data_IF_367914671959
#
_entry.id   IF_367914671959
#
_cell.length_a   1.000
_cell.length_b   1.000
_cell.length_c   1.000
_cell.angle_alpha   90.00
_cell.angle_beta   90.00
_cell.angle_gamma   90.00
#
_symmetry.space_group_name_H-M   'P 1'
#
loop_
_entity.id
_entity.type
_entity.pdbx_description
1 polymer ?
#
# COMPACT_ATOMS: atom_id res chain seq x y z
N UNK A 1 35.24 8.02 20.72
CA UNK A 1 34.37 6.67 20.80
C UNK A 1 34.22 5.95 19.59
N UNK A 2 35.04 5.29 19.13
CA UNK A 2 34.31 4.80 17.22
C UNK A 2 32.82 4.18 17.37
N UNK A 3 32.08 4.85 16.74
CA UNK A 3 30.56 4.90 17.14
C UNK A 3 30.78 3.08 15.76
N UNK A 4 30.00 2.20 16.36
CA UNK A 4 30.36 1.00 15.67
C UNK A 4 29.53 1.11 14.40
N UNK A 5 30.18 0.38 13.25
CA UNK A 5 29.35 0.78 12.00
C UNK A 5 28.07 -0.07 12.26
N UNK A 6 26.75 0.48 12.01
CA UNK A 6 25.81 -0.24 12.12
C UNK A 6 25.43 -1.12 11.10
N UNK A 7 24.74 -2.37 11.03
CA UNK A 7 24.68 -3.18 10.35
C UNK A 7 23.96 -3.07 9.07
N UNK A 8 22.68 -1.88 8.98
CA UNK A 8 22.25 -1.31 8.07
C UNK A 8 21.71 -0.83 8.44
N UNK A 9 21.48 0.69 7.08
CA UNK A 9 21.01 1.77 7.41
C UNK A 9 19.14 1.02 6.58
N UNK A 10 18.32 2.08 6.80
CA UNK A 10 17.45 2.14 5.93
C UNK A 10 16.82 3.10 5.61
N UNK A 11 16.70 3.76 3.97
CA UNK A 11 16.41 4.75 3.70
C UNK A 11 15.03 5.08 3.71
N UNK A 12 13.87 5.75 3.87
CA UNK A 12 12.67 5.89 3.76
C UNK A 12 11.91 5.38 4.50
N UNK A 13 10.93 5.57 5.50
CA UNK A 13 10.51 4.96 6.98
C UNK A 13 8.75 5.24 6.65
N UNK A 14 8.51 4.44 5.30
CA UNK A 14 7.16 4.41 5.04
C UNK A 14 6.40 2.99 5.11
N UNK A 15 5.58 2.53 4.50
CA UNK A 15 5.01 1.32 4.90
C UNK A 15 5.94 -0.04 4.82
N UNK A 16 6.92 0.27 3.85
CA UNK A 16 7.89 -1.10 3.93
C UNK A 16 9.19 -0.71 5.07
N UNK A 17 9.48 0.74 4.76
CA UNK A 17 11.22 0.77 5.63
C UNK A 17 10.76 0.37 6.99
N UNK A 18 9.07 1.16 7.53
CA UNK A 18 9.07 0.58 9.21
C UNK A 18 8.77 -0.51 9.43
N UNK A 19 8.45 -1.41 8.57
CA UNK A 19 8.62 -2.61 8.80
C UNK A 19 10.07 -3.45 9.25
N UNK A 20 10.63 -2.82 7.73
CA UNK A 20 12.09 -3.50 7.45
C UNK A 20 12.80 -3.11 8.74
N UNK A 21 12.67 -1.62 9.10
CA UNK A 21 13.51 -1.30 10.62
C UNK A 21 13.08 -2.26 12.24
N UNK A 22 11.18 -2.66 12.04
CA UNK A 22 11.38 -3.15 13.13
C UNK A 22 11.57 -4.01 12.88
N UNK A 23 11.67 -4.85 11.79
CA UNK A 23 12.23 -7.00 12.12
C UNK A 23 13.78 -6.77 12.14
N UNK A 24 14.15 -5.99 11.68
CA UNK A 24 15.42 -5.87 11.42
C UNK A 24 16.30 -5.81 12.76
N UNK A 25 15.73 -4.81 13.95
CA UNK A 25 16.01 -4.24 15.33
C UNK A 25 15.78 -5.38 16.18
N UNK A 26 14.24 -5.51 15.93
CA UNK A 26 13.47 -6.89 16.72
C UNK A 26 14.66 -8.30 16.34
N UNK A 27 15.68 -8.38 15.23
CA UNK A 27 16.20 -9.70 14.96
C UNK A 27 17.56 -9.35 15.83
N UNK A 28 18.07 -8.31 16.39
CA UNK A 28 19.11 -8.45 17.04
C UNK A 28 20.58 -7.09 16.00
N UNK A 29 19.90 -6.50 14.96
CA UNK A 29 21.02 -6.13 14.42
C UNK A 29 21.16 -4.63 14.43
N UNK A 30 22.22 -3.52 14.81
CA UNK A 30 22.45 -2.15 14.81
C UNK A 30 21.64 -1.36 13.43
N UNK A 31 20.48 -0.89 13.35
CA UNK A 31 19.85 -0.22 12.44
C UNK A 31 19.67 1.17 12.46
N UNK A 32 20.30 1.97 11.56
CA UNK A 32 19.71 3.14 10.97
C UNK A 32 18.77 3.26 10.21
N UNK A 33 17.41 3.92 10.92
CA UNK A 33 16.69 4.59 9.81
C UNK A 33 16.53 5.81 9.72
N UNK A 34 16.59 6.36 8.32
CA UNK A 34 16.26 7.41 7.51
C UNK A 34 14.93 8.15 6.81
N UNK A 35 14.46 8.97 7.52
CA UNK A 35 13.26 9.76 6.80
C UNK A 35 13.71 11.13 6.39
N UNK A 36 13.33 11.90 5.45
CA UNK A 36 13.41 13.31 4.94
C UNK A 36 12.22 13.83 5.31
N UNK A 37 11.34 13.78 6.23
CA UNK A 37 10.01 13.72 6.67
C UNK A 37 10.27 13.19 8.53
N UNK A 38 9.00 13.19 8.77
CA UNK A 38 9.03 12.77 10.43
C UNK A 38 7.53 11.85 9.94
N UNK A 39 7.78 10.40 9.92
CA UNK A 39 6.81 9.61 9.46
C UNK A 39 5.79 9.31 10.91
N UNK A 40 4.70 9.24 11.04
CA UNK A 40 3.56 9.23 9.63
C UNK A 40 3.61 10.45 9.08
N UNK A 41 3.28 10.69 8.16
CA UNK A 41 3.09 11.92 7.16
C UNK A 41 2.51 11.71 5.92
N UNK A 42 1.85 12.89 5.59
CA UNK A 42 1.37 13.08 4.19
C UNK A 42 1.69 13.41 2.92
N UNK A 43 3.05 13.11 2.95
CA UNK A 43 3.97 13.70 2.08
C UNK A 43 3.97 12.46 0.36
N UNK A 44 4.09 11.18 0.95
CA UNK A 44 4.44 10.02 0.24
C UNK A 44 2.65 9.62 -0.37
N UNK A 45 3.09 7.28 0.17
CA UNK A 45 1.93 7.23 -0.35
C UNK A 45 1.70 6.25 0.76
N UNK A 46 1.68 6.45 2.12
CA UNK A 46 1.32 5.66 3.23
C UNK A 46 0.45 6.55 4.50
N UNK A 47 -0.52 7.05 4.00
CA UNK A 47 -1.15 7.93 4.57
C UNK A 47 -3.05 8.29 3.89
N UNK A 48 -3.55 8.74 4.48
CA UNK A 48 -5.01 8.92 4.06
C UNK A 48 -5.69 7.93 5.08
N UNK A 49 -5.82 7.75 5.92
CA UNK A 49 -6.54 7.13 7.26
C UNK A 49 -7.01 5.74 6.76
N UNK A 50 -6.94 5.01 5.44
CA UNK A 50 -7.26 3.38 5.69
C UNK A 50 -6.73 3.06 4.45
N UNK A 51 -6.13 1.55 4.41
CA UNK A 51 -5.99 1.07 3.23
C UNK A 51 -6.73 -0.32 3.24
N UNK A 52 -7.07 -0.55 2.07
CA UNK A 52 -7.71 -2.44 1.85
C UNK A 52 -7.14 -3.08 2.32
N UNK A 53 -7.10 -4.13 2.96
CA UNK A 53 -6.51 -5.55 3.06
C UNK A 53 -7.24 -6.33 3.12
N UNK A 54 -7.14 -7.58 1.99
CA UNK A 54 -7.30 -8.81 1.51
C UNK A 54 -6.49 -9.87 1.37
N UNK A 55 -6.83 -10.82 1.31
CA UNK A 55 -6.02 -12.51 1.16
C UNK A 55 -6.12 -12.71 -0.50
N UNK A 56 -7.19 -13.02 -1.35
CA UNK A 56 -7.14 -13.16 -2.47
C UNK A 56 -6.74 -11.97 -3.60
N UNK A 57 -5.31 -11.92 -4.11
CA UNK A 57 -5.40 -10.68 -4.33
C UNK A 57 -4.97 -10.57 -5.77
N UNK A 58 -6.18 -10.06 -6.92
CA UNK A 58 -6.06 -10.36 -8.47
C UNK A 58 -5.21 -9.88 -8.80
N UNK A 59 -4.16 -9.12 -8.47
CA UNK A 59 -2.64 -8.96 -9.11
C UNK A 59 -2.07 -9.64 -9.24
N UNK A 60 -1.92 -11.35 -8.60
CA UNK A 60 -1.06 -11.84 -9.06
C UNK A 60 -1.08 -12.54 -8.22
N UNK A 61 -0.82 -14.42 -8.62
CA UNK A 61 -0.48 -15.66 -7.53
C UNK A 61 0.62 -14.93 -6.13
N UNK A 62 1.56 -14.41 -6.88
CA UNK A 62 2.98 -14.18 -5.87
C UNK A 62 2.90 -13.24 -5.29
N UNK A 63 1.12 -12.58 -4.94
CA UNK A 63 1.36 -11.53 -3.98
C UNK A 63 0.38 -12.31 -3.11
N UNK A 64 0.22 -13.05 -2.95
CA UNK A 64 -1.07 -14.16 -1.95
C UNK A 64 -0.26 -14.40 -0.94
N UNK A 65 1.06 -14.91 -1.14
CA UNK A 65 1.62 -15.89 0.17
C UNK A 65 2.31 -14.24 1.11
N UNK A 66 2.45 -12.97 0.50
CA UNK A 66 2.50 -12.00 1.40
C UNK A 66 1.68 -11.15 2.00
N UNK A 67 0.01 -11.51 1.19
CA UNK A 67 -1.12 -11.07 2.22
C UNK A 67 -1.44 -12.02 3.28
N UNK A 68 -1.30 -13.30 3.13
CA UNK A 68 -1.67 -14.28 3.95
C UNK A 68 -0.40 -13.78 5.49
N UNK A 69 0.51 -13.84 5.18
CA UNK A 69 2.00 -13.36 6.24
C UNK A 69 1.29 -12.63 6.60
N UNK A 70 1.53 -11.20 6.04
CA UNK A 70 0.57 -10.22 6.78
C UNK A 70 -0.43 -9.60 7.62
N UNK A 71 -1.05 -10.54 7.23
CA UNK A 71 -2.92 -11.06 8.44
C UNK A 71 -2.48 -11.68 9.33
N UNK A 72 -1.31 -12.56 9.15
CA UNK A 72 -0.72 -13.15 10.77
C UNK A 72 0.37 -12.27 11.63
N UNK A 73 0.97 -10.79 10.80
CA UNK A 73 1.42 -10.04 11.31
C UNK A 73 0.88 -8.90 12.05
N UNK A 74 -0.48 -8.54 11.28
CA UNK A 74 -1.14 -7.48 12.07
C UNK A 74 -1.66 -7.50 13.53
N UNK A 75 -2.24 -8.95 14.12
CA UNK A 75 -2.56 -8.75 14.91
C UNK A 75 -1.30 -9.32 15.83
N UNK A 76 -0.48 -9.78 15.48
CA UNK A 76 1.32 -9.72 16.09
C UNK A 76 1.36 -7.81 16.76
N UNK A 77 1.49 -7.38 15.80
CA UNK A 77 2.09 -5.91 16.05
C UNK A 77 0.95 -4.74 16.94
N UNK A 78 -0.06 -5.17 16.57
CA UNK A 78 -1.25 -4.86 17.86
C UNK A 78 -0.84 -5.21 19.04
N UNK A 79 -1.11 -7.12 19.81
CA UNK A 79 -0.78 -6.89 20.71
C UNK A 79 0.56 -6.53 21.32
N UNK A 80 1.50 -6.37 20.40
CA UNK A 80 2.72 -6.09 21.07
C UNK A 80 2.81 -3.93 21.14
N UNK A 81 2.35 -3.19 20.49
CA UNK A 81 1.44 -1.75 20.30
C UNK A 81 0.63 -1.13 21.13
N UNK A 82 -0.40 -2.02 21.44
CA UNK A 82 -1.58 -1.94 21.90
C UNK A 82 -2.49 -0.92 21.44
N UNK A 83 -2.07 -0.40 19.98
CA UNK A 83 -2.78 -0.10 18.98
C UNK A 83 -4.10 -1.10 18.51
N UNK A 84 -5.03 -0.42 18.13
CA UNK A 84 -5.82 -1.02 16.49
C UNK A 84 -5.04 -0.23 15.78
N UNK A 85 -4.84 -1.10 14.81
CA UNK A 85 -4.18 -1.42 13.33
C UNK A 85 -4.92 -1.90 12.49
N UNK A 86 -6.26 -2.79 12.76
CA UNK A 86 -7.25 -3.04 11.10
C UNK A 86 -8.42 -3.15 12.03
N UNK A 87 -9.15 -3.40 11.40
CA UNK A 87 -11.10 -3.59 11.72
C UNK A 87 -11.34 -4.69 10.41
N UNK A 88 -11.76 -5.55 10.74
CA UNK A 88 -12.60 -6.62 9.71
C UNK A 88 -13.52 -5.91 9.72
N UNK A 89 -13.99 -5.63 8.32
CA UNK A 89 -15.97 -5.06 7.40
C UNK A 89 -15.94 -6.48 6.69
N UNK A 90 -15.12 -7.18 6.02
CA UNK A 90 -15.02 -7.76 4.58
C UNK A 90 -14.70 -6.87 3.52
N UNK A 91 -14.31 -7.46 2.62
CA UNK A 91 -14.16 -6.66 1.39
C UNK A 91 -15.05 -7.37 0.29
N UNK A 92 -15.73 -6.77 -0.33
CA UNK A 92 -16.54 -7.00 -1.47
C UNK A 92 -15.95 -6.84 -3.11
N UNK A 93 -15.24 -7.51 -4.00
CA UNK A 93 -15.24 -6.98 -5.66
C UNK A 93 -16.44 -7.39 -6.30
N UNK A 94 -16.90 -6.28 -7.27
CA UNK A 94 -17.79 -6.25 -7.61
C UNK A 94 -17.57 -6.07 -9.12
N UNK A 95 -18.07 -6.81 -10.08
CA UNK A 95 -18.11 -6.81 -11.46
C UNK A 95 -18.97 -7.46 -12.31
N UNK A 96 -18.55 -7.73 -13.79
CA UNK A 96 -19.73 -8.50 -14.37
C UNK A 96 -18.86 -8.66 -15.46
N UNK A 97 -19.11 -10.12 -16.31
CA UNK A 97 -18.27 -10.45 -17.38
C UNK A 97 -17.65 -9.26 -18.08
N UNK A 98 -19.00 -8.05 -18.65
CA UNK A 98 -18.30 -7.89 -19.47
C UNK A 98 -17.41 -6.45 -18.79
N UNK A 99 -17.46 -6.29 -17.32
CA UNK A 99 -16.66 -5.38 -17.26
C UNK A 99 -15.12 -6.11 -16.91
N UNK A 100 -15.33 -7.26 -16.64
CA UNK A 100 -13.87 -7.80 -15.83
C UNK A 100 -12.87 -7.68 -16.75
N UNK A 101 -12.92 -7.25 -18.04
CA UNK A 101 -12.17 -7.80 -19.37
C UNK A 101 -11.39 -6.08 -18.82
N UNK A 102 -11.86 -5.01 -18.67
CA UNK A 102 -10.87 -3.72 -18.20
C UNK A 102 -9.45 -4.36 -17.45
N UNK A 103 -8.70 -3.55 -17.70
CA UNK A 103 -7.03 -3.78 -16.60
C UNK A 103 -7.48 -2.80 -15.66
N UNK A 104 -7.84 -3.55 -14.05
CA UNK A 104 -7.22 -3.45 -13.03
C UNK A 104 -5.81 -3.77 -12.49
N UNK A 105 -4.73 -2.58 -11.92
CA UNK A 105 -3.52 -3.05 -11.78
C UNK A 105 -2.99 -3.56 -12.73
N UNK A 106 -3.07 -3.09 -14.06
CA UNK A 106 -2.24 -4.09 -15.35
C UNK A 106 -3.18 -5.09 -15.27
N UNK A 107 -3.81 -5.91 -14.96
CA UNK A 107 -4.17 -6.91 -14.91
C UNK A 107 -5.96 -7.24 -15.74
N UNK A 108 -6.25 -7.72 -17.09
CA UNK A 108 -7.24 -8.01 -17.04
C UNK A 108 -8.35 -9.47 -16.31
N UNK A 109 -8.77 -9.01 -16.06
CA UNK A 109 -10.17 -10.07 -15.54
C UNK A 109 -9.51 -9.75 -14.05
N UNK A 110 -9.93 -9.32 -12.99
CA UNK A 110 -9.22 -8.91 -12.12
C UNK A 110 -10.28 -9.67 -11.32
N UNK A 111 -11.30 -10.09 -10.87
CA UNK A 111 -12.72 -10.31 -10.33
C UNK A 111 -12.27 -11.88 -10.60
N UNK A 112 -12.57 -12.43 -11.74
CA UNK A 112 -11.84 -13.73 -12.28
C UNK A 112 -10.99 -14.41 -11.41
N UNK A 113 -9.85 -13.94 -12.18
CA UNK A 113 -8.71 -14.03 -11.41
C UNK A 113 -8.37 -14.03 -9.81
N UNK A 114 -9.11 -12.78 -8.68
CA UNK A 114 -9.34 -12.97 -6.97
C UNK A 114 -9.97 -14.14 -7.43
N UNK A 115 -11.42 -14.71 -7.58
CA UNK A 115 -11.72 -16.28 -7.45
C UNK A 115 -10.53 -16.96 -7.86
N UNK A 116 -10.19 -17.40 -8.69
CA UNK A 116 -9.48 -18.16 -9.18
C UNK A 116 -8.27 -18.54 -7.95
N UNK A 117 -7.95 -17.49 -7.68
CA UNK A 117 -6.47 -17.38 -6.56
C UNK A 117 -7.06 -17.79 -4.92
N UNK A 118 -8.55 -17.14 -4.67
CA UNK A 118 -8.92 -17.85 -3.37
C UNK A 118 -9.23 -19.13 -3.50
N UNK A 119 -9.67 -19.51 -4.57
CA UNK A 119 -9.99 -21.37 -4.20
C UNK A 119 -8.52 -21.92 -4.64
N UNK A 120 -7.54 -21.32 -5.33
CA UNK A 120 -6.03 -21.89 -5.54
C UNK A 120 -5.38 -22.32 -3.90
N UNK A 121 -5.61 -21.24 -3.09
CA UNK A 121 -4.93 -20.83 -1.87
C UNK A 121 -5.78 -21.36 -0.55
N UNK A 122 -7.29 -21.58 -1.01
CA UNK A 122 -7.92 -22.03 0.07
C UNK A 122 -8.56 -21.50 0.36
N UNK A 123 -8.46 -19.92 0.23
CA UNK A 123 -9.53 -18.57 0.96
C UNK A 123 -10.71 -19.06 1.15
N UNK A 124 -11.23 -18.72 2.69
CA UNK A 124 -12.61 -18.89 2.44
C UNK A 124 -13.44 -17.39 2.10
N UNK A 125 -14.28 -17.21 1.13
CA UNK A 125 -15.21 -16.97 0.62
C UNK A 125 -16.27 -16.87 -0.16
N UNK A 126 -17.23 -16.26 -0.35
CA UNK A 126 -18.67 -16.32 -0.78
C UNK A 126 -18.48 -15.61 -2.03
N UNK A 127 -19.43 -16.09 -3.24
CA UNK A 127 -19.73 -15.53 -4.66
C UNK A 127 -21.35 -15.15 -4.29
N UNK A 128 -21.26 -13.93 -4.54
CA UNK A 128 -22.68 -13.50 -4.19
C UNK A 128 -23.16 -13.10 -5.60
N UNK A 129 -24.52 -13.26 -6.31
CA UNK A 129 -25.62 -12.52 -7.53
C UNK A 129 -25.69 -10.72 -6.97
N UNK A 130 -26.31 -10.22 -7.45
CA UNK A 130 -26.56 -9.11 -7.46
C UNK A 130 -28.25 -8.83 -6.81
N UNK A 131 -28.89 -9.95 -6.54
CA UNK A 131 -29.85 -9.94 -5.77
C UNK A 131 -29.34 -9.98 -3.98
N UNK A 132 -28.49 -11.08 -3.95
CA UNK A 132 -27.43 -11.33 -2.61
C UNK A 132 -26.64 -10.12 -2.22
N UNK A 133 -26.26 -9.27 -2.87
CA UNK A 133 -25.57 -8.15 -2.49
C UNK A 133 -26.37 -7.27 -2.08
N UNK A 134 -27.79 -6.74 -3.16
CA UNK A 134 -28.67 -5.90 -2.94
C UNK A 134 -28.96 -5.98 -1.27
N UNK A 135 -29.26 -7.28 -1.11
CA UNK A 135 -30.14 -7.78 0.34
C UNK A 135 -29.15 -7.55 1.48
N UNK A 136 -28.11 -7.76 1.46
CA UNK A 136 -26.74 -7.55 2.45
C UNK A 136 -26.23 -6.26 2.96
N UNK A 137 -26.03 -5.36 1.67
CA UNK A 137 -25.28 -4.46 1.78
C UNK A 137 -26.15 -3.30 0.88
N UNK A 138 -26.61 -2.91 1.59
CA UNK A 138 -27.89 -2.09 1.24
C UNK A 138 -27.23 -0.63 0.69
N UNK A 139 -26.16 -0.31 1.07
CA UNK A 139 -25.44 0.64 0.71
C UNK A 139 -25.28 0.77 -0.93
N UNK A 140 -25.11 -0.57 -1.58
CA UNK A 140 -24.88 -0.72 -3.20
C UNK A 140 -25.81 -0.71 -3.68
N UNK A 141 -26.19 0.09 -5.23
CA UNK A 141 -26.64 0.13 -6.08
C UNK A 141 -26.72 -0.75 -7.49
N UNK A 142 -26.10 -1.89 -6.93
CA UNK A 142 -25.81 -3.19 -7.87
C UNK A 142 -26.38 -3.28 -8.85
N UNK A 143 -26.29 -3.32 -10.50
CA UNK A 143 -26.83 -3.83 -11.49
C UNK A 143 -27.33 -5.28 -11.61
N UNK A 144 -28.39 -5.53 -12.55
CA UNK A 144 -28.76 -6.91 -12.96
C UNK A 144 -27.35 -7.55 -13.81
N UNK A 145 -26.80 -8.37 -13.42
CA UNK A 145 -25.80 -9.18 -13.81
C UNK A 145 -24.73 -8.92 -13.51
N UNK A 146 -24.46 -8.24 -12.32
CA UNK A 146 -23.25 -8.12 -11.29
C UNK A 146 -23.25 -9.21 -10.79
N UNK A 147 -21.91 -9.04 -9.87
CA UNK A 147 -22.01 -10.72 -8.58
C UNK A 147 -20.75 -9.99 -8.32
N UNK A 148 -20.78 -10.41 -7.09
CA UNK A 148 -19.72 -10.06 -5.82
C UNK A 148 -18.54 -11.28 -5.73
N UNK A 149 -17.80 -10.97 -5.44
CA UNK A 149 -16.54 -12.04 -4.61
C UNK A 149 -16.22 -11.41 -2.71
N UNK A 150 -16.97 -12.07 -1.83
CA UNK A 150 -17.03 -11.30 -0.70
C UNK A 150 -15.92 -12.22 0.50
N UNK A 151 -15.00 -11.65 0.63
CA UNK A 151 -13.75 -12.13 1.85
C UNK A 151 -14.00 -11.58 2.89
N UNK A 152 -14.60 -12.74 3.70
CA UNK A 152 -15.09 -12.12 5.34
C UNK A 152 -13.45 -11.46 6.07
N UNK A 153 -12.52 -12.26 5.91
CA UNK A 153 -11.00 -11.53 6.54
C UNK A 153 -10.96 -10.49 6.25
N UNK A 154 -10.92 -9.80 4.53
CA UNK A 154 -10.74 -8.56 4.50
C UNK A 154 -11.30 -7.50 5.05
N UNK A 155 -10.70 -6.12 4.99
CA UNK A 155 -10.85 -5.18 5.73
C UNK A 155 -9.85 -3.60 5.72
N UNK A 156 -10.09 -3.14 6.44
CA UNK A 156 -9.58 -1.46 6.36
C UNK A 156 -8.12 -2.16 7.67
N UNK A 157 -7.25 -1.78 7.25
CA UNK A 157 -5.81 -1.20 7.58
C UNK A 157 -5.92 0.18 8.17
N UNK A 158 -5.13 0.91 9.27
CA UNK A 158 -5.05 2.49 9.29
C UNK A 158 -3.32 2.68 9.23
N UNK A 159 -3.01 2.63 8.11
CA UNK A 159 -1.80 2.82 7.45
C UNK A 159 -0.59 4.19 8.42
N UNK A 160 -1.64 5.27 9.06
CA UNK A 160 0.04 5.60 10.25
C UNK A 160 -0.08 5.17 11.07
N UNK A 161 -1.19 4.64 11.86
CA UNK A 161 -1.10 3.78 12.89
C UNK A 161 -0.33 3.06 12.96
N UNK A 162 -0.02 1.93 11.57
CA UNK A 162 0.57 0.76 11.61
C UNK A 162 2.66 1.38 11.40
N UNK A 163 2.27 2.39 10.46
CA UNK A 163 3.86 2.88 10.39
C UNK A 163 4.58 3.52 12.19
N UNK A 164 3.24 4.24 12.74
CA UNK A 164 3.86 4.52 13.93
C UNK A 164 4.21 3.63 14.87
N UNK A 165 3.29 2.68 14.67
CA UNK A 165 3.58 1.18 15.42
C UNK A 165 4.80 0.85 15.20
N UNK A 166 5.34 0.20 14.06
CA UNK A 166 6.56 -0.35 13.72
C UNK A 166 7.91 0.62 14.27
N UNK A 167 7.35 1.21 13.82
CA UNK A 167 8.64 2.56 14.40
C UNK A 167 8.97 2.70 15.95
N UNK A 168 8.13 2.91 16.25
CA UNK A 168 8.22 2.85 18.23
C UNK A 168 8.70 1.22 18.38
N UNK A 169 8.32 0.15 18.36
CA UNK A 169 9.15 -1.16 18.42
C UNK A 169 10.20 -0.96 17.70
N UNK A 170 10.64 -0.93 16.89
CA UNK A 170 11.80 -0.83 16.56
C UNK A 170 12.68 0.44 17.38
N UNK A 171 12.16 0.96 17.66
CA UNK A 171 12.84 2.22 18.63
C UNK A 171 13.22 1.23 19.96
N UNK A 172 12.27 0.65 20.61
CA UNK A 172 12.19 -0.07 21.71
C UNK A 172 13.29 -1.29 21.64
N UNK A 173 13.45 -1.44 20.29
CA UNK A 173 14.65 -2.29 19.97
C UNK A 173 16.44 -1.98 19.83
N UNK A 174 16.13 -0.68 19.84
CA UNK A 174 17.54 0.51 20.05
C UNK A 174 17.70 0.56 18.54
N UNK A 175 16.82 0.46 17.18
CA UNK A 175 16.82 1.11 16.39
C UNK A 175 17.26 2.85 16.59
N UNK A 176 18.09 3.77 15.52
CA UNK A 176 18.38 4.56 15.43
C UNK A 176 17.69 5.83 14.30
N UNK A 177 16.52 6.25 14.89
CA UNK A 177 15.55 6.76 14.25
C UNK A 177 16.16 8.28 13.72
N UNK A 178 16.66 8.70 12.42
CA UNK A 178 17.10 9.96 11.94
C UNK A 178 15.74 10.87 11.11
N UNK A 179 15.57 11.38 11.38
CA UNK A 179 13.95 11.74 11.11
C UNK A 179 14.50 13.52 10.50
N UNK A 180 13.64 13.67 9.31
CA UNK A 180 14.01 15.16 8.64
C UNK A 180 15.39 15.22 8.54
N UNK A 181 15.71 13.89 7.79
CA UNK A 181 17.04 13.74 7.40
C UNK A 181 17.01 13.56 6.29
N UNK A 182 17.36 14.25 5.02
CA UNK A 182 17.86 13.96 3.38
C UNK A 182 18.65 13.14 3.37
N UNK A 183 18.43 11.73 2.72
CA UNK A 183 19.18 11.33 1.87
C UNK A 183 20.25 11.52 0.46
N UNK A 184 21.25 11.99 0.07
CA UNK A 184 21.57 13.36 -1.49
C UNK A 184 22.22 12.01 -2.15
N UNK A 185 22.83 10.84 -1.70
CA UNK A 185 23.43 9.59 -2.49
C UNK A 185 23.54 8.43 -1.56
N UNK A 186 23.69 7.42 -2.49
CA UNK A 186 24.37 5.81 -1.64
C UNK A 186 25.02 5.51 -2.45
N UNK A 187 26.44 5.25 -2.07
CA UNK A 187 27.74 4.88 -2.65
C UNK A 187 28.12 3.70 -2.32
N UNK A 188 28.20 2.73 -2.97
CA UNK A 188 29.50 1.96 -2.99
C UNK A 188 30.39 1.90 -2.25
N UNK A 189 31.06 1.56 -1.12
CA UNK A 189 32.50 1.45 -0.84
C UNK A 189 33.19 -0.01 -0.36
N UNK A 190 34.44 0.34 0.20
CA UNK A 190 35.28 -0.73 -0.27
C UNK A 190 34.85 -2.11 0.71
N UNK A 191 34.45 -1.42 1.96
CA UNK A 191 33.56 -2.32 2.76
C UNK A 191 32.18 -1.35 3.20
N UNK A 192 31.15 -2.09 2.30
CA UNK A 192 29.60 -1.67 2.68
C UNK A 192 29.64 -0.73 1.69
N UNK A 193 28.97 0.56 2.28
CA UNK A 193 27.78 1.30 1.90
C UNK A 193 28.11 2.72 2.46
N UNK A 194 28.56 3.80 1.58
CA UNK A 194 28.04 5.19 2.15
C UNK A 194 26.78 5.61 1.72
N UNK A 195 25.92 6.45 2.69
CA UNK A 195 25.14 7.25 2.59
C UNK A 195 25.40 8.51 3.45
N UNK A 196 25.33 9.65 1.74
CA UNK A 196 25.67 11.01 2.14
C UNK A 196 23.78 11.48 2.42
N UNK A 197 23.90 12.48 3.63
CA UNK A 197 22.94 13.13 3.86
C UNK A 197 22.82 14.35 4.13
N UNK A 198 22.13 16.03 4.00
CA UNK A 198 22.12 17.08 4.25
C UNK A 198 22.55 16.92 5.39
N UNK A 199 23.29 15.81 6.64
CA UNK A 199 23.30 16.21 8.07
C UNK A 199 24.89 15.78 8.15
N UNK A 200 25.58 15.32 6.71
CA UNK A 200 26.56 14.60 6.79
C UNK A 200 26.52 12.95 6.54
N UNK A 201 27.61 12.15 6.28
CA UNK A 201 28.23 11.00 5.87
C UNK A 201 27.96 10.00 6.77
N UNK A 202 27.23 8.77 6.31
CA UNK A 202 27.11 7.91 7.44
C UNK A 202 27.55 6.28 6.45
N UNK A 203 28.10 5.32 7.38
CA UNK A 203 28.39 4.11 7.13
C UNK A 203 27.83 2.96 7.39
N UNK A 204 27.47 2.09 6.29
CA UNK A 204 27.08 1.02 7.05
C UNK A 204 27.27 -0.31 6.29
N UNK A 205 27.03 -1.66 7.16
CA UNK A 205 27.09 -2.85 6.10
C UNK A 205 26.73 -3.41 4.99
N UNK A 206 24.34 -3.00 5.41
CA UNK A 206 23.80 -2.78 4.02
C UNK A 206 23.37 -1.67 3.99
N UNK A 207 22.58 -0.99 3.19
CA UNK A 207 21.54 -0.37 2.55
C UNK A 207 20.16 -0.95 2.13
N UNK A 208 19.02 -0.77 2.50
CA UNK A 208 17.39 -0.87 2.28
C UNK A 208 17.14 0.76 1.58
N UNK A 209 16.85 1.15 0.31
CA UNK A 209 16.04 1.79 -0.18
C UNK A 209 14.70 1.89 -0.15
N UNK A 210 13.91 1.95 0.86
CA UNK A 210 12.44 1.92 0.42
C UNK A 210 11.71 3.19 0.76
N UNK A 211 12.21 4.24 -0.45
CA UNK A 211 11.82 5.65 -0.23
C UNK A 211 10.79 5.77 -0.91
N UNK A 212 9.86 5.03 -1.78
CA UNK A 212 8.73 5.55 -2.06
C UNK A 212 8.98 6.03 -3.64
N UNK A 213 7.99 7.17 -3.71
CA UNK A 213 7.78 7.90 -4.86
C UNK A 213 9.48 8.87 -5.12
N UNK A 214 10.73 8.31 -3.87
CA UNK A 214 12.13 9.14 -4.32
C UNK A 214 13.37 8.46 -4.13
N UNK A 215 12.58 7.07 -4.89
CA UNK A 215 13.57 5.71 -5.14
C UNK A 215 13.83 6.02 -6.42
N UNK A 216 13.00 6.40 -7.36
CA UNK A 216 13.83 7.00 -8.54
C UNK A 216 14.80 8.11 -8.97
N UNK A 217 14.77 9.20 -7.79
CA UNK A 217 15.85 9.76 -7.66
C UNK A 217 17.12 9.60 -7.01
N UNK A 218 17.21 7.91 -6.39
CA UNK A 218 17.82 7.65 -5.42
C UNK A 218 18.65 6.05 -6.48
N UNK A 219 18.05 5.90 -7.16
CA UNK A 219 18.63 4.72 -7.81
C UNK A 219 18.81 4.88 -9.17
N UNK A 220 19.62 5.73 -9.61
CA UNK A 220 19.62 6.19 -11.06
C UNK A 220 19.14 5.91 -12.06
N UNK A 221 19.88 5.87 -13.23
CA UNK A 221 18.92 5.82 -14.60
C UNK A 221 18.43 4.13 -14.93
N UNK A 222 19.20 3.50 -14.26
CA UNK A 222 19.03 1.93 -14.77
C UNK A 222 17.84 0.82 -13.90
N UNK A 223 17.52 1.88 -12.80
CA UNK A 223 15.83 1.62 -12.00
C UNK A 223 14.74 2.83 -11.85
N UNK A 224 14.96 4.07 -11.71
CA UNK A 224 14.51 5.39 -12.07
C UNK A 224 13.81 5.15 -13.68
N UNK A 225 13.97 5.10 -14.41
CA UNK A 225 13.04 4.32 -15.70
C UNK A 225 11.87 3.65 -15.67
N UNK A 226 11.60 2.66 -15.04
CA UNK A 226 10.81 1.81 -14.61
C UNK A 226 9.65 1.88 -13.88
N UNK A 227 10.00 3.31 -13.03
CA UNK A 227 9.00 3.94 -11.76
C UNK A 227 8.60 4.81 -12.26
N UNK A 228 6.73 5.07 -12.33
CA UNK A 228 6.54 6.22 -12.79
C UNK A 228 5.61 6.76 -11.56
N UNK A 229 6.04 7.99 -11.11
CA UNK A 229 5.54 8.51 -10.12
C UNK A 229 4.17 9.01 -10.15
N UNK A 230 3.54 8.70 -10.06
CA UNK A 230 1.79 9.26 -10.39
C UNK A 230 0.81 10.14 -9.18
N UNK A 231 0.29 11.10 -9.69
CA UNK A 231 -0.65 11.44 -7.95
C UNK A 231 -2.05 10.92 -8.12
N UNK A 232 -2.06 10.81 -6.54
CA UNK A 232 -3.47 10.22 -6.63
C UNK A 232 -4.33 11.08 -6.09
N UNK A 233 -5.66 10.83 -5.85
CA UNK A 233 -6.52 11.66 -4.56
C UNK A 233 -7.90 11.49 -4.36
N UNK A 234 -7.85 11.16 -3.40
CA UNK A 234 -8.68 10.31 -2.11
C UNK A 234 -9.52 11.27 -1.46
N UNK A 235 -11.31 10.85 -1.23
CA UNK A 235 -12.09 12.31 -1.35
C UNK A 235 -13.35 11.16 -0.54
N UNK A 236 -13.52 11.97 0.19
CA UNK A 236 -14.44 11.70 1.95
C UNK A 236 -16.10 12.13 1.12
N UNK A 237 -16.75 11.84 0.78
CA UNK A 237 -18.42 12.22 0.38
C UNK A 237 -19.26 12.49 1.48
N UNK A 238 -19.95 13.32 1.67
CA UNK A 238 -21.33 12.93 2.42
C UNK A 238 -22.13 12.29 1.91
N UNK A 239 -22.74 11.70 3.10
CA UNK A 239 -23.96 10.37 2.71
C UNK A 239 -25.29 10.99 3.26
N UNK A 240 -26.97 10.63 2.99
CA UNK A 240 -27.43 11.14 3.31
C UNK A 240 -28.17 10.19 4.50
N UNK A 241 -27.89 8.66 4.63
CA UNK A 241 -27.77 8.16 5.63
C UNK A 241 -26.50 7.51 5.51
N UNK A 242 -25.95 8.18 7.13
CA UNK A 242 -24.47 7.39 7.39
C UNK A 242 -24.66 6.33 7.92
N UNK A 243 -25.71 5.18 8.57
CA UNK A 243 -25.64 4.10 8.99
C UNK A 243 -25.43 2.68 7.97
N UNK A 244 -25.80 3.42 6.63
CA UNK A 244 -25.47 2.29 5.37
C UNK A 244 -23.63 1.93 5.61
N UNK A 245 -23.45 2.97 5.53
CA UNK A 245 -22.07 3.16 5.71
C UNK A 245 -20.76 2.85 6.81
N UNK A 246 -21.94 2.40 7.90
CA UNK A 246 -20.89 1.76 8.95
C UNK A 246 -20.49 0.11 8.79
N UNK A 247 -19.08 0.14 9.53
CA UNK A 247 -17.97 -0.75 9.27
C UNK A 247 -19.07 -2.41 9.69
N UNK A 248 -20.01 -2.23 10.06
CA UNK A 248 -20.78 -3.72 10.30
C UNK A 248 -21.39 -3.51 8.96
N UNK A 249 -22.12 -2.88 8.47
CA UNK A 249 -23.16 -2.91 7.07
C UNK A 249 -22.56 -2.74 5.57
N UNK A 250 -20.98 -2.05 5.86
CA UNK A 250 -20.69 -1.82 4.20
C UNK A 250 -18.94 -2.18 4.20
N UNK A 251 -18.63 -3.13 3.65
CA UNK A 251 -17.56 -3.71 3.68
C UNK A 251 -16.59 -2.72 2.78
N UNK A 252 -15.21 -2.88 2.84
CA UNK A 252 -14.66 -2.32 1.92
C UNK A 252 -14.85 -3.04 0.57
N UNK A 253 -14.40 -2.45 -0.79
CA UNK A 253 -14.71 -2.61 -1.71
C UNK A 253 -14.00 -1.99 -3.18
N UNK A 254 -14.33 -2.88 -4.45
CA UNK A 254 -13.56 -2.75 -5.12
C UNK A 254 -14.51 -3.01 -6.04
N UNK A 255 -15.00 -2.10 -7.38
CA UNK A 255 -16.08 -2.09 -7.79
C UNK A 255 -15.28 -1.93 -9.67
N UNK A 256 -15.69 -2.75 -10.05
CA UNK A 256 -15.72 -3.09 -11.64
C UNK A 256 -16.59 -2.54 -12.47
N UNK A 257 -16.65 -1.22 -13.10
CA UNK A 257 -18.45 -1.16 -13.18
C UNK A 257 -18.21 -0.59 -14.69
N UNK A 258 -17.56 -0.68 -15.51
CA UNK A 258 -17.52 -0.52 -17.04
C UNK A 258 -17.90 1.29 -17.80
N UNK A 259 -18.02 1.88 -16.72
CA UNK A 259 -18.12 3.35 -17.35
C UNK A 259 -17.13 4.35 -17.33
N UNK A 260 -16.89 5.04 -18.62
CA UNK A 260 -16.66 5.75 -17.92
C UNK A 260 -14.66 5.89 -18.93
N UNK A 261 -14.54 4.94 -19.82
CA UNK A 261 -13.45 4.34 -20.76
C UNK A 261 -12.33 3.41 -19.91
N UNK A 262 -11.18 3.53 -20.12
CA UNK A 262 -10.37 1.88 -19.62
C UNK A 262 -10.32 1.94 -18.24
N UNK A 263 -11.01 2.89 -17.17
CA UNK A 263 -11.08 3.39 -16.30
C UNK A 263 -11.61 2.88 -15.19
N UNK A 264 -12.97 1.74 -15.71
CA UNK A 264 -14.07 1.96 -15.45
C UNK A 264 -14.22 1.11 -13.94
N UNK A 265 -13.12 1.79 -13.06
CA UNK A 265 -13.41 0.91 -11.60
C UNK A 265 -13.56 2.13 -10.19
N UNK A 266 -13.71 1.56 -9.27
CA UNK A 266 -13.56 2.64 -8.37
C UNK A 266 -13.51 1.86 -6.97
N UNK A 267 -12.51 2.17 -6.28
CA UNK A 267 -12.63 1.46 -4.43
C UNK A 267 -13.08 2.26 -3.29
N UNK A 268 -13.53 1.58 -2.13
CA UNK A 268 -14.03 2.17 -1.10
C UNK A 268 -14.23 1.72 0.59
N UNK A 269 -14.38 2.31 1.05
CA UNK A 269 -14.12 2.20 2.45
C UNK A 269 -15.38 2.69 3.66
N UNK A 270 -16.26 2.12 4.18
CA UNK A 270 -16.68 2.33 5.09
C UNK A 270 -16.87 3.76 6.08
N UNK A 271 -17.26 4.08 6.86
CA UNK A 271 -17.28 5.57 7.65
C UNK A 271 -16.08 4.83 9.12
N UNK A 272 -14.78 4.43 8.91
CA UNK A 272 -14.50 3.71 10.32
C UNK A 272 -14.16 5.19 11.83
N UNK A 273 -13.42 4.89 12.76
CA UNK A 273 -13.18 5.33 13.46
C UNK A 273 -13.41 7.26 13.67
N UNK A 274 -14.89 7.01 13.23
CA UNK A 274 -15.11 8.20 13.66
C UNK A 274 -15.15 9.61 12.06
N UNK A 275 -14.50 8.94 11.42
CA UNK A 275 -14.12 9.57 10.07
C UNK A 275 -15.44 9.71 9.57
N UNK A 276 -15.65 11.13 8.87
CA UNK A 276 -17.38 11.38 8.47
C UNK A 276 -17.21 11.03 7.06
N UNK A 277 -18.22 10.59 6.57
CA UNK A 277 -18.70 9.82 5.05
C UNK A 277 -17.48 8.92 4.81
N UNK A 278 -18.21 7.78 3.39
CA UNK A 278 -17.08 7.29 2.84
C UNK A 278 -15.92 7.49 2.45
N UNK A 279 -14.92 7.07 2.09
CA UNK A 279 -13.95 7.41 1.59
C UNK A 279 -14.29 6.68 0.14
N UNK A 280 -14.23 7.14 -1.05
CA UNK A 280 -14.63 6.77 -2.50
C UNK A 280 -12.85 7.64 -3.42
N UNK A 281 -12.60 6.58 -4.05
CA UNK A 281 -11.05 7.06 -5.07
C UNK A 281 -11.10 5.92 -6.30
N UNK A 282 -11.04 6.75 -7.91
CA UNK A 282 -10.64 5.75 -8.57
C UNK A 282 -8.98 5.77 -9.22
N UNK A 283 -8.29 4.68 -9.49
CA UNK A 283 -7.53 4.78 -9.85
C UNK A 283 -6.77 6.12 -10.87
N UNK A 284 -5.78 7.36 -11.02
CA UNK A 284 -5.28 8.17 -11.42
C UNK A 284 -4.34 7.58 -11.79
N UNK A 285 -4.03 7.45 -13.36
CA UNK A 285 -2.44 7.19 -14.03
C UNK A 285 -1.64 8.07 -14.65
N UNK A 286 -2.62 8.96 -15.42
CA UNK A 286 -1.94 9.73 -15.94
C UNK A 286 -1.06 10.67 -16.13
N UNK A 287 -1.23 10.98 -14.58
CA UNK A 287 -0.74 12.53 -14.23
C UNK A 287 1.19 11.99 -13.21
N UNK A 288 1.80 12.57 -14.24
CA UNK A 288 3.10 11.80 -14.16
C UNK A 288 3.12 12.73 -12.66
N UNK A 289 4.25 12.80 -11.79
CA UNK A 289 3.91 13.65 -11.05
C UNK A 289 5.87 14.08 -10.22
N UNK A 290 6.56 14.90 -10.03
CA UNK A 290 7.86 14.89 -9.81
C UNK A 290 7.23 14.88 -7.74
N UNK A 291 7.71 14.10 -6.79
CA UNK A 291 7.25 14.23 -5.95
C UNK A 291 7.92 15.66 -4.80
N UNK A 292 8.87 16.03 -5.32
CA UNK A 292 9.20 17.46 -4.52
C UNK A 292 8.05 18.60 -5.02
N UNK A 293 7.76 18.62 -6.19
CA UNK A 293 6.67 19.18 -6.80
C UNK A 293 5.31 19.40 -7.09
N UNK A 294 4.90 17.91 -6.33
CA UNK A 294 3.28 17.63 -6.58
C UNK A 294 2.19 18.55 -6.15
N UNK A 295 1.69 18.92 -6.66
CA UNK A 295 0.38 19.52 -6.95
C UNK A 295 -0.66 18.76 -5.54
N UNK A 296 -0.81 19.51 -4.42
CA UNK A 296 -1.60 18.97 -3.01
C UNK A 296 -3.14 19.14 -3.62
N UNK A 297 -3.01 20.33 -3.80
CA UNK A 297 -4.60 20.78 -4.23
C UNK A 297 -5.18 19.72 -5.21
N UNK A 298 -6.89 19.71 -4.74
CA UNK A 298 -7.53 19.02 -5.65
C UNK A 298 -8.70 20.69 -5.80
N UNK A 299 -8.76 20.21 -7.00
CA UNK A 299 -9.79 21.11 -7.95
C UNK A 299 -11.37 20.07 -7.52
N UNK A 300 -12.14 21.19 -7.52
CA UNK A 300 -13.71 21.06 -6.76
C UNK A 300 -13.93 20.25 -8.20
N UNK A 301 -13.37 20.23 -9.52
CA UNK A 301 -14.20 19.60 -10.65
C UNK A 301 -13.58 17.95 -10.90
N UNK A 302 -12.30 17.64 -10.04
CA UNK A 302 -11.72 16.50 -10.03
C UNK A 302 -12.83 15.87 -8.76
N UNK A 303 -13.08 16.18 -7.88
CA UNK A 303 -13.77 15.58 -6.87
C UNK A 303 -15.43 15.39 -7.75
N UNK A 304 -15.74 16.25 -8.50
CA UNK A 304 -17.11 16.40 -9.57
C UNK A 304 -17.43 14.86 -9.96
N UNK A 305 -15.82 14.85 -10.84
CA UNK A 305 -15.59 13.75 -11.99
C UNK A 305 -16.20 12.62 -11.05
N UNK A 306 -15.38 12.45 -9.98
CA UNK A 306 -15.32 11.21 -9.88
C UNK A 306 -16.79 10.80 -8.70
N UNK A 307 -17.09 11.94 -8.14
CA UNK A 307 -19.05 11.88 -7.64
C UNK A 307 -19.83 11.32 -8.93
N UNK A 308 -19.83 12.06 -9.94
CA UNK A 308 -20.56 11.91 -10.97
C UNK A 308 -20.47 10.57 -11.90
N UNK A 309 -19.24 10.49 -12.00
CA UNK A 309 -18.31 8.99 -13.25
C UNK A 309 -18.63 7.81 -12.52
N UNK A 310 -18.14 7.64 -10.58
CA UNK A 310 -17.95 6.57 -10.49
C UNK A 310 -19.21 6.19 -8.88
N UNK A 311 -19.37 7.31 -8.14
CA UNK A 311 -19.98 6.79 -6.81
C UNK A 311 -21.71 7.11 -7.19
N UNK A 312 -22.06 8.21 -7.91
CA UNK A 312 -23.90 8.66 -8.21
C UNK A 312 -24.13 7.41 -8.94
N UNK A 313 -25.13 6.75 -8.40
CA UNK A 313 -26.28 5.99 -8.97
C UNK A 313 -25.68 4.29 -8.40
N UNK A 314 -24.80 4.21 -8.00
CA UNK A 314 -23.66 3.28 -7.06
C UNK A 314 -23.85 3.13 -5.68
N UNK A 315 -23.36 4.19 -5.38
CA UNK A 315 -23.51 4.36 -3.87
C UNK A 315 -25.06 4.76 -3.23
N UNK A 316 -25.55 4.44 -2.20
CA UNK A 316 -26.81 4.73 -2.10
C UNK A 316 -26.64 6.50 -1.27
N UNK A 317 -27.46 7.03 -1.36
CA UNK A 317 -27.69 8.35 -0.39
C UNK A 317 -26.16 9.51 -0.86
N UNK A 318 -25.00 8.88 -1.82
CA UNK A 318 -23.92 9.46 -1.82
C UNK A 318 -24.28 10.74 -1.98
N UNK A 319 -23.43 11.96 -1.61
CA UNK A 319 -23.83 13.32 -2.16
C UNK A 319 -22.33 13.59 -2.59
N UNK A 320 -22.74 14.99 -3.29
CA UNK A 320 -21.98 15.28 -4.37
C UNK A 320 -20.70 16.51 -3.26
N UNK A 321 -21.09 16.38 -2.04
CA UNK A 321 -20.44 17.00 -0.80
C UNK A 321 -19.07 16.74 -0.80
N UNK A 322 -17.97 16.95 -0.97
CA UNK A 322 -16.70 16.60 -0.08
C UNK A 322 -16.67 17.18 0.89
N UNK A 323 -16.10 16.49 1.84
CA UNK A 323 -15.64 16.49 3.71
C UNK A 323 -14.56 16.57 3.45
N UNK A 324 -13.67 15.77 3.08
CA UNK A 324 -12.33 15.88 2.78
C UNK A 324 -11.54 15.52 1.97
N UNK A 325 -10.58 15.43 1.29
CA UNK A 325 -9.27 15.23 0.51
C UNK A 325 -8.09 14.81 0.72
N UNK A 326 -7.28 14.12 0.27
CA UNK A 326 -5.69 13.63 0.25
C UNK A 326 -5.24 13.38 -1.32
N UNK A 327 -4.21 13.87 -0.93
CA UNK A 327 -3.52 13.77 -2.10
C UNK A 327 -2.15 12.63 -1.70
N UNK A 328 -1.99 11.14 -2.47
CA UNK A 328 -0.94 10.40 -2.36
C UNK A 328 -0.31 10.64 -3.43
N UNK A 329 1.22 9.72 -3.58
CA UNK A 329 1.62 9.21 -4.63
C UNK A 329 1.85 7.50 -4.85
N UNK A 330 1.48 7.52 -6.04
CA UNK A 330 1.53 5.61 -6.60
C UNK A 330 3.25 5.98 -7.54
N UNK A 331 4.11 4.96 -6.42
CA UNK A 331 5.50 4.64 -7.53
C UNK A 331 5.02 3.09 -8.17
N UNK A 332 4.88 3.21 -9.45
CA UNK A 332 4.05 1.89 -10.04
C UNK A 332 5.17 1.79 -11.05
N UNK A 333 5.45 0.36 -10.99
CA UNK A 333 5.95 -0.11 -12.57
C UNK A 333 5.32 -0.56 -13.46
N UNK A 334 5.53 -0.59 -14.85
CA UNK A 334 4.75 -1.11 -16.54
C UNK A 334 3.83 -2.12 -15.93
N UNK A 335 3.97 -3.30 -15.25
CA UNK A 335 3.21 -4.42 -15.07
C UNK A 335 2.30 -4.62 -13.47
N UNK A 336 2.69 -3.56 -12.92
CA UNK A 336 1.96 -3.05 -11.63
C UNK A 336 2.46 -3.89 -10.84
N UNK A 337 3.56 -5.00 -11.06
CA UNK A 337 4.75 -5.97 -9.80
C UNK A 337 5.55 -4.88 -8.96
N UNK A 338 5.89 -5.58 -7.57
CA UNK A 338 6.92 -5.02 -6.81
C UNK A 338 7.93 -5.20 -7.72
N UNK A 339 9.38 -4.23 -6.83
CA UNK A 339 10.72 -4.53 -7.14
C UNK A 339 11.36 -4.65 -5.63
N UNK A 340 11.95 -5.86 -6.19
CA UNK A 340 13.14 -5.83 -5.25
C UNK A 340 14.32 -6.41 -5.85
N UNK A 341 15.95 -5.81 -5.88
CA UNK A 341 16.78 -5.30 -6.79
C UNK A 341 18.07 -4.84 -5.94
N UNK A 342 19.10 -5.66 -5.82
CA UNK A 342 20.82 -5.20 -5.34
C UNK A 342 20.61 -3.83 -6.71
N UNK A 343 20.94 -3.12 -6.01
CA UNK A 343 22.14 -2.11 -7.20
C UNK A 343 23.31 -2.85 -8.05
N UNK A 344 23.40 -2.84 -9.11
CA UNK A 344 23.94 -3.05 -9.97
C UNK A 344 25.56 -3.46 -9.58
N UNK A 345 26.21 -2.47 -9.13
CA UNK A 345 27.69 -2.40 -9.11
C UNK A 345 27.99 -3.07 -7.11
N UNK A 346 26.61 -3.50 -6.58
CA UNK A 346 26.87 -3.98 -4.76
C UNK A 346 25.51 -4.38 -4.64
N UNK A 347 25.54 -6.20 -4.21
CA UNK A 347 24.77 -6.89 -3.31
C UNK A 347 24.51 -6.10 -1.71
N UNK A 348 25.37 -4.96 -1.44
CA UNK A 348 24.85 -4.65 -0.35
C UNK A 348 24.01 -3.51 -0.21
N UNK A 349 23.14 -3.00 -1.42
CA UNK A 349 22.77 -1.82 -1.38
C UNK A 349 21.39 -2.83 -2.18
N UNK A 350 20.02 -2.78 -1.44
CA UNK A 350 18.88 -3.27 -1.89
C UNK A 350 17.70 -2.01 -2.06
N UNK A 351 17.47 -1.98 -3.60
CA UNK A 351 16.22 -1.07 -3.88
C UNK A 351 14.83 -2.14 -3.92
N UNK A 352 13.72 -1.17 -3.18
CA UNK A 352 12.28 -1.89 -2.71
C UNK A 352 11.39 -0.73 -3.06
N UNK A 353 10.62 -1.40 -4.39
CA UNK A 353 9.42 -0.16 -4.66
C UNK A 353 8.50 -1.15 -4.89
N UNK A 354 7.08 -0.78 -3.54
CA UNK A 354 6.24 -1.90 -3.61
C UNK A 354 4.98 -1.21 -3.34
N UNK A 355 5.14 -0.61 -4.23
CA UNK A 355 3.45 0.49 -4.49
C UNK A 355 2.51 0.18 -5.61
N UNK A 356 2.74 0.53 -6.79
CA UNK A 356 1.94 -0.05 -7.50
C UNK A 356 0.32 0.34 -7.34
N UNK A 357 -0.37 1.14 -6.66
CA UNK A 357 -1.59 0.90 -6.23
C UNK A 357 -2.14 -0.26 -4.96
N UNK A 358 -1.03 -1.24 -5.00
CA UNK A 358 -1.52 -2.19 -4.10
C UNK A 358 -0.97 -2.64 -2.71
N UNK A 359 0.47 -2.02 -2.57
CA UNK A 359 1.29 -2.36 -1.48
C UNK A 359 1.08 -2.59 0.07
N UNK A 360 0.39 -1.94 0.36
CA UNK A 360 0.41 -1.32 1.88
C UNK A 360 0.24 -2.53 2.12
N UNK A 361 -1.01 -3.72 2.15
CA UNK A 361 -1.60 -4.80 2.60
C UNK A 361 -0.23 -5.58 3.02
N UNK A 362 0.61 -5.81 1.85
CA UNK A 362 2.02 -6.68 2.29
C UNK A 362 3.42 -6.15 2.75
N UNK A 363 2.70 -4.80 3.04
CA UNK A 363 4.42 -4.15 3.66
C UNK A 363 4.60 -4.79 5.01
N UNK A 364 3.81 -5.55 5.85
CA UNK A 364 4.95 -6.07 7.19
C UNK A 364 5.43 -7.49 6.59
N UNK A 365 4.62 -8.11 5.29
CA UNK A 365 5.26 -9.85 5.07
C UNK A 365 6.54 -9.75 4.46
N UNK A 366 6.41 -8.24 3.68
CA UNK A 366 7.60 -7.73 2.72
C UNK A 366 8.96 -7.44 3.63
N UNK A 367 8.51 -6.33 4.69
CA UNK A 367 9.41 -5.45 5.41
C UNK A 367 9.98 -7.18 6.53
N UNK A 368 9.61 -8.04 6.87
CA UNK A 368 10.07 -9.28 7.57
C UNK A 368 10.97 -10.60 6.57
N UNK A 369 10.06 -10.08 5.26
CA UNK A 369 11.05 -11.42 4.64
C UNK A 369 12.57 -10.51 4.33
N UNK A 370 12.47 -9.31 3.82
CA UNK A 370 13.55 -8.49 3.41
C UNK A 370 14.51 -8.19 4.58
N UNK A 371 14.45 -8.44 5.82
CA UNK A 371 14.37 -8.38 7.43
C UNK A 371 15.62 -9.80 7.72
N UNK A 372 14.75 -11.06 7.39
CA UNK A 372 15.25 -12.21 7.59
C UNK A 372 16.39 -12.37 6.36
N UNK A 373 16.59 -11.98 5.14
CA UNK A 373 17.22 -11.90 4.14
C UNK A 373 18.66 -11.76 4.74
N UNK A 374 18.40 -10.02 5.11
CA UNK A 374 19.71 -9.09 5.07
C UNK A 374 20.24 -10.11 6.36
N UNK A 375 19.22 -10.31 8.13
CA UNK A 375 19.89 -10.86 8.61
C UNK A 375 20.79 -12.96 8.16
N UNK A 376 21.07 -13.23 7.48
CA UNK A 376 21.07 -14.36 6.74
C UNK A 376 20.13 -15.77 7.46
N UNK A 377 19.05 -15.26 7.41
CA UNK A 377 17.68 -16.21 7.90
C UNK A 377 16.74 -16.47 6.36
N UNK A 378 16.50 -17.89 6.47
CA UNK A 378 15.97 -18.18 5.33
C UNK A 378 14.32 -16.91 5.40
N UNK A 379 13.92 -16.22 4.36
CA UNK A 379 12.61 -15.93 4.52
C UNK A 379 11.30 -16.68 4.92
N UNK A 380 10.03 -16.19 5.38
CA UNK A 380 9.06 -17.36 5.20
C UNK A 380 8.36 -17.23 4.35
N UNK A 381 8.39 -15.97 3.34
CA UNK A 381 7.87 -15.93 2.03
C UNK A 381 9.22 -15.50 1.22
N UNK A 382 8.98 -16.36 -0.22
CA UNK A 382 10.33 -16.17 -1.20
C UNK A 382 9.96 -14.42 -1.39
N UNK A 383 10.94 -13.51 -2.05
CA UNK A 383 10.62 -12.49 -2.78
C UNK A 383 11.13 -12.60 -4.26
N UNK A 384 11.34 -13.94 -4.30
CA UNK A 384 11.88 -14.46 -6.05
C UNK A 384 11.19 -13.46 -7.31
N UNK A 385 9.83 -13.87 -7.02
CA UNK A 385 8.96 -13.48 -7.91
C UNK A 385 9.13 -11.36 -8.48
N UNK A 386 9.34 -11.27 -6.91
CA UNK A 386 9.57 -9.37 -7.39
C UNK A 386 11.20 -9.41 -7.84
N UNK A 387 11.96 -10.18 -7.79
CA UNK A 387 13.47 -9.94 -8.50
C UNK A 387 13.65 -10.01 -9.81
N UNK A 388 13.83 -9.06 -10.74
CA UNK A 388 14.15 -9.40 -11.87
C UNK A 388 15.11 -10.45 -12.48
N UNK A 389 15.34 -10.80 -13.27
CA UNK A 389 16.68 -11.22 -14.08
C UNK A 389 17.56 -10.37 -14.17
N UNK A 390 18.88 -10.54 -13.58
CA UNK A 390 20.00 -9.95 -13.87
C UNK A 390 20.41 -9.36 -15.48
#
# INVERSE_FOLDING_TARGET
MDVATPDAIVVGLGAVGSAVCHYLSAGGAQVVGIDRFRPPHDQGSSHGLTRITRLAVGEGAAFVPLALRSHQLWPELEAASGETLQRRTGGLVIGSDATDIAKYHGQPGFLAQTIALAQRFGIAHELLDAAAIRERFHAFLVADGERGYLEHAAGVLFPERIVAAQLAQAGRHGANLRLEERVLSIEPAASGVDVVTDRGRLSASRVVVTAGAWTPGLAGTAFGTRLRVLRQVLYWFGVDDPALYAPERCPVFIWLHGRGGQRASMYGFPMVDGIAGPKVASEQDTTESDPDRVDRQVAADDAKSVHEDHARGRLRGITARVLRTATCLYTSTPDASFLVRPHPESEAITFVSACSGHGFKHSAALGEALAHGLLGRTPRVSLDAFTLPR
#
